data_IF_939407170119
#
_entry.id   IF_939407170119
#
_cell.length_a   1.000
_cell.length_b   1.000
_cell.length_c   1.000
_cell.angle_alpha   90.00
_cell.angle_beta   90.00
_cell.angle_gamma   90.00
#
_symmetry.space_group_name_H-M   'P 1'
#
loop_
_entity.id
_entity.type
_entity.pdbx_description
1 polymer ?
#
# COMPACT_ATOMS: atom_id res chain seq x y z
N UNK A 1 6.61 -8.26 -13.00
CA UNK A 1 6.03 -7.33 -12.55
C UNK A 1 5.78 -8.70 -11.07
N UNK A 2 7.00 -7.87 -10.26
CA UNK A 2 6.98 -8.75 -9.32
C UNK A 2 6.60 -8.59 -7.57
N UNK A 3 5.18 -8.18 -7.55
CA UNK A 3 4.67 -7.79 -5.84
C UNK A 3 5.97 -8.53 -5.04
N UNK A 4 6.19 -7.61 -3.85
CA UNK A 4 6.38 -8.56 -2.59
C UNK A 4 5.38 -9.34 -2.53
N UNK A 5 5.47 -10.45 -1.02
CA UNK A 5 4.66 -11.09 -1.10
C UNK A 5 3.37 -10.51 0.74
N UNK A 6 2.85 -10.32 0.06
CA UNK A 6 2.25 -9.75 1.63
C UNK A 6 1.57 -8.10 1.45
N UNK A 7 2.28 -7.72 -0.45
CA UNK A 7 2.23 -6.24 -0.02
C UNK A 7 1.11 -6.66 -1.54
N UNK A 8 0.24 -5.48 -1.14
CA UNK A 8 -1.09 -5.00 -2.41
C UNK A 8 -1.29 -3.27 -2.61
N UNK A 9 -1.01 -2.94 -4.12
CA UNK A 9 -1.14 -1.70 -3.99
C UNK A 9 -1.61 -1.34 -5.52
N UNK A 10 -2.56 -0.67 -5.32
CA UNK A 10 -3.37 0.01 -6.61
C UNK A 10 -3.54 1.24 -6.91
N UNK A 11 -3.85 2.19 -8.00
CA UNK A 11 -4.27 3.20 -7.88
C UNK A 11 -5.71 3.35 -7.40
N UNK A 12 -6.24 4.49 -7.21
CA UNK A 12 -7.46 5.06 -6.72
C UNK A 12 -7.97 5.60 -8.30
N UNK A 13 -9.26 4.31 -8.62
CA UNK A 13 -9.96 4.25 -9.68
C UNK A 13 -8.69 5.11 -10.77
N UNK A 14 -9.65 6.43 -11.36
CA UNK A 14 -9.22 7.24 -12.65
C UNK A 14 -7.84 8.23 -12.01
N UNK A 15 -7.55 7.82 -10.58
CA UNK A 15 -6.31 9.44 -9.99
C UNK A 15 -5.26 8.28 -9.99
N UNK A 16 -3.95 8.52 -10.53
CA UNK A 16 -2.54 7.73 -11.01
C UNK A 16 -2.29 8.32 -9.93
N UNK A 17 -2.42 9.56 -9.16
CA UNK A 17 -1.27 10.17 -8.30
C UNK A 17 -1.80 9.64 -6.89
N UNK A 18 -2.74 9.19 -6.50
CA UNK A 18 -3.32 8.41 -4.97
C UNK A 18 -3.38 7.05 -5.16
N UNK A 19 -2.81 6.77 -4.53
CA UNK A 19 -2.53 5.05 -4.27
C UNK A 19 -3.27 4.69 -3.03
N UNK A 20 -3.69 3.37 -2.90
CA UNK A 20 -4.05 2.62 -2.22
C UNK A 20 -2.93 1.52 -1.78
N UNK A 21 -2.88 0.71 -0.55
CA UNK A 21 -1.68 0.01 -0.48
C UNK A 21 -2.40 -1.11 0.86
N UNK A 22 -2.10 -2.41 0.99
CA UNK A 22 -2.91 -3.15 2.04
C UNK A 22 -1.48 -3.84 2.39
N UNK A 23 -0.61 -3.80 3.40
CA UNK A 23 0.25 -4.46 4.32
C UNK A 23 -0.28 -5.90 4.90
N UNK A 24 0.06 -7.03 4.46
CA UNK A 24 -0.15 -8.08 5.25
C UNK A 24 0.90 -8.46 6.40
N UNK A 25 0.23 -8.76 7.61
CA UNK A 25 1.47 -8.97 8.82
C UNK A 25 1.76 -10.40 8.80
N UNK A 26 3.08 -10.85 8.24
CA UNK A 26 3.09 -12.34 7.70
C UNK A 26 3.36 -13.26 9.17
N UNK A 27 3.60 -12.58 10.21
CA UNK A 27 3.40 -13.34 11.84
C UNK A 27 2.11 -13.58 12.09
N UNK A 28 1.24 -12.98 11.60
CA UNK A 28 -0.40 -12.85 12.05
C UNK A 28 -0.71 -14.05 10.91
N UNK A 29 -0.25 -14.66 10.07
CA UNK A 29 -0.65 -15.57 8.66
C UNK A 29 -1.12 -16.64 9.77
N UNK A 30 -0.14 -17.29 10.50
CA UNK A 30 -0.19 -18.73 11.09
C UNK A 30 -0.80 -18.88 12.14
N UNK A 31 -1.75 -17.47 12.49
CA UNK A 31 -2.60 -17.70 13.82
C UNK A 31 -3.90 -17.32 13.33
N UNK A 32 -4.69 -18.43 12.42
CA UNK A 32 -5.89 -17.99 12.51
C UNK A 32 -6.73 -17.62 11.63
N UNK A 33 -6.70 -17.61 10.55
CA UNK A 33 -7.49 -16.56 9.38
C UNK A 33 -7.66 -15.19 9.67
N UNK A 34 -7.44 -14.49 10.76
CA UNK A 34 -7.22 -13.01 10.40
C UNK A 34 -6.20 -12.22 10.61
N UNK A 35 -5.87 -11.90 9.55
CA UNK A 35 -4.26 -11.59 9.94
C UNK A 35 -4.90 -9.98 9.99
N UNK A 36 -4.06 -9.44 10.42
CA UNK A 36 -3.68 -7.78 10.39
C UNK A 36 -3.99 -7.21 9.08
N UNK A 37 -4.99 -6.04 8.33
CA UNK A 37 -4.54 -5.45 7.55
C UNK A 37 -4.23 -4.18 7.70
N UNK A 38 -2.98 -3.74 7.27
CA UNK A 38 -2.55 -2.26 7.59
C UNK A 38 -2.93 -1.77 5.90
N UNK A 39 -3.94 -0.65 6.27
CA UNK A 39 -4.31 0.17 4.84
C UNK A 39 -3.63 1.23 4.91
N UNK A 40 -2.66 1.19 3.60
CA UNK A 40 -2.26 2.71 3.65
C UNK A 40 -2.38 3.39 2.21
N UNK A 41 -2.39 4.84 2.68
CA UNK A 41 -2.18 5.58 1.65
C UNK A 41 -1.12 6.05 1.23
N UNK A 42 -1.45 6.27 -0.29
CA UNK A 42 -0.10 6.80 -0.91
C UNK A 42 -0.50 7.97 -2.05
N UNK A 43 0.22 8.78 -1.85
CA UNK A 43 -0.01 10.17 -2.61
C UNK A 43 1.48 10.61 -3.47
N UNK A 44 1.29 10.39 -4.41
CA UNK A 44 2.75 11.02 -5.45
C UNK A 44 2.43 12.29 -5.47
N UNK A 45 3.50 13.50 -5.58
CA UNK A 45 3.41 14.56 -5.94
C UNK A 45 3.50 15.16 -7.47
N UNK A 46 2.80 15.72 -7.95
CA UNK A 46 3.21 16.23 -9.54
C UNK A 46 4.74 16.00 -10.05
N UNK A 47 5.67 16.32 -10.00
CA UNK A 47 6.98 16.20 -9.44
C UNK A 47 7.98 15.12 -9.26
N UNK A 48 6.92 13.66 -8.73
CA UNK A 48 7.77 12.82 -8.52
C UNK A 48 8.79 12.24 -9.22
N UNK A 49 9.71 11.35 -9.81
CA UNK A 49 10.32 10.93 -8.26
C UNK A 49 11.23 12.54 -7.88
N UNK A 50 11.29 13.57 -8.50
CA UNK A 50 11.92 14.78 -7.39
C UNK A 50 11.70 15.00 -5.93
N UNK A 51 10.30 15.18 -6.05
CA UNK A 51 10.08 14.75 -4.59
C UNK A 51 9.33 13.40 -4.03
N UNK A 52 9.78 13.33 -2.39
CA UNK A 52 9.06 11.87 -2.35
C UNK A 52 7.77 11.82 -2.54
N UNK A 53 7.12 10.56 -2.22
CA UNK A 53 5.60 10.21 -2.07
C UNK A 53 5.17 10.77 -0.41
N UNK A 54 4.18 10.76 -0.35
CA UNK A 54 4.09 11.34 0.94
C UNK A 54 2.89 9.88 1.63
N UNK A 55 2.99 8.93 2.38
CA UNK A 55 2.40 7.38 3.36
C UNK A 55 1.64 7.87 4.52
N UNK A 56 0.44 7.98 4.36
CA UNK A 56 -0.83 7.74 5.35
C UNK A 56 -1.42 6.70 5.87
N UNK A 57 -1.32 6.39 6.88
CA UNK A 57 -1.96 5.22 7.63
C UNK A 57 -3.21 5.23 7.51
N UNK A 58 -4.12 4.40 7.82
CA UNK A 58 -5.55 4.53 8.26
C UNK A 58 -6.47 3.30 9.34
#
# INVERSE_FOLDING_TARGET
RDPLENCFASPKANNCYEWVSTIVNASEILLDFIGSFYKVNISLPRNYPLKPLKIMWK
#
